data_IF_044642993523
#
_entry.id   IF_044642993523
#
_cell.length_a   1.000
_cell.length_b   1.000
_cell.length_c   1.000
_cell.angle_alpha   90.00
_cell.angle_beta   90.00
_cell.angle_gamma   90.00
#
_symmetry.space_group_name_H-M   'P 1'
#
loop_
_entity.id
_entity.type
_entity.pdbx_description
1 polymer ?
#
# COMPACT_ATOMS: atom_id res chain seq x y z
N UNK A 1 11.09 -19.76 18.61
CA UNK A 1 9.39 -20.00 18.40
C UNK A 1 8.62 -20.11 17.61
N UNK A 2 8.52 -20.96 17.12
CA UNK A 2 7.89 -21.12 15.42
C UNK A 2 6.25 -20.73 15.92
N UNK A 3 5.44 -20.06 15.26
CA UNK A 3 3.89 -19.84 15.45
C UNK A 3 3.12 -21.05 15.22
N UNK A 4 2.09 -21.67 15.73
CA UNK A 4 1.38 -22.30 16.18
C UNK A 4 -0.23 -22.30 14.65
N UNK A 5 -0.10 -21.36 14.70
CA UNK A 5 -0.95 -20.54 13.44
C UNK A 5 -0.22 -19.88 12.61
N UNK A 6 -0.04 -20.17 11.29
CA UNK A 6 0.99 -19.15 10.24
C UNK A 6 -0.41 -19.22 9.11
N UNK A 7 -1.27 -18.39 9.17
CA UNK A 7 -1.94 -17.57 8.06
C UNK A 7 -0.79 -17.35 6.79
N UNK A 8 -0.59 -18.44 5.43
CA UNK A 8 0.39 -17.33 4.81
C UNK A 8 0.12 -16.12 4.36
N UNK A 9 1.13 -15.51 4.07
CA UNK A 9 1.60 -14.28 3.11
C UNK A 9 1.75 -14.39 1.62
N UNK A 10 0.91 -13.16 0.95
CA UNK A 10 0.74 -13.22 -0.31
C UNK A 10 1.97 -11.91 -0.38
N UNK A 11 2.74 -12.43 -1.61
CA UNK A 11 3.66 -11.13 -2.06
C UNK A 11 2.84 -10.48 -2.99
N UNK A 12 2.46 -9.24 -2.42
CA UNK A 12 1.79 -8.39 -3.80
C UNK A 12 2.72 -8.19 -4.98
N UNK A 13 2.34 -7.13 -5.56
CA UNK A 13 2.93 -6.89 -7.15
C UNK A 13 3.80 -6.40 -6.99
N UNK A 14 5.09 -6.54 -7.03
CA UNK A 14 6.09 -5.44 -7.31
C UNK A 14 6.12 -4.27 -8.34
N UNK A 15 5.97 -4.39 -9.53
CA UNK A 15 5.25 -3.08 -10.28
C UNK A 15 4.63 -2.12 -9.84
N UNK A 16 3.53 -3.09 -8.98
CA UNK A 16 2.34 -1.71 -8.52
C UNK A 16 2.77 -1.26 -7.20
N UNK A 17 3.87 -2.16 -6.54
CA UNK A 17 4.08 -1.65 -5.24
C UNK A 17 5.17 -0.20 -5.62
N UNK A 18 6.22 -0.77 -6.94
CA UNK A 18 6.93 0.68 -7.70
C UNK A 18 6.32 1.71 -7.70
N UNK A 19 5.37 1.73 -8.23
CA UNK A 19 4.88 2.71 -8.88
C UNK A 19 3.54 3.66 -7.55
N UNK A 20 3.52 3.07 -6.43
CA UNK A 20 3.25 3.59 -5.10
C UNK A 20 4.57 4.44 -4.57
N UNK A 21 5.48 3.72 -4.60
CA UNK A 21 6.74 4.32 -3.97
C UNK A 21 6.78 5.68 -4.81
N UNK A 22 7.07 5.25 -6.23
CA UNK A 22 7.07 6.50 -7.05
C UNK A 22 6.17 7.35 -6.73
N UNK A 23 5.07 7.51 -6.65
CA UNK A 23 3.78 8.46 -5.92
C UNK A 23 4.39 9.14 -5.06
N UNK A 24 4.81 8.23 -4.27
CA UNK A 24 5.41 8.78 -2.50
C UNK A 24 6.20 9.76 -3.27
N UNK A 25 7.43 9.74 -3.80
CA UNK A 25 8.38 10.21 -4.00
C UNK A 25 8.23 11.49 -4.41
N UNK A 26 7.52 11.60 -5.08
CA UNK A 26 7.02 12.38 -6.38
C UNK A 26 6.35 13.35 -5.92
N UNK A 27 5.78 13.50 -4.51
CA UNK A 27 4.93 14.46 -3.25
C UNK A 27 6.13 14.63 -2.51
N UNK A 28 6.91 14.21 -2.59
CA UNK A 28 8.64 14.24 -1.50
C UNK A 28 7.92 13.53 0.34
N UNK A 29 7.19 12.58 0.20
CA UNK A 29 6.18 12.04 1.12
C UNK A 29 7.21 10.99 1.90
N UNK A 30 7.45 11.07 2.77
CA UNK A 30 8.13 9.67 3.80
C UNK A 30 6.97 8.51 3.52
N UNK A 31 8.02 7.10 3.60
CA UNK A 31 7.30 6.22 3.16
C UNK A 31 8.46 4.92 3.50
N UNK A 32 7.56 3.91 4.43
CA UNK A 32 8.08 2.35 4.07
C UNK A 32 7.59 1.22 4.00
N UNK A 33 8.32 0.05 3.30
CA UNK A 33 7.54 -0.83 2.81
C UNK A 33 7.23 -1.85 4.59
N UNK A 34 6.00 -2.21 4.51
CA UNK A 34 5.04 -2.92 5.43
C UNK A 34 4.57 -4.18 5.06
N UNK A 35 4.93 -5.23 5.50
CA UNK A 35 3.91 -6.44 5.62
C UNK A 35 2.56 -6.55 6.18
N UNK A 36 1.00 -6.78 5.89
CA UNK A 36 0.14 -6.50 6.33
C UNK A 36 0.28 -8.13 7.34
N UNK A 37 0.01 -7.20 8.70
CA UNK A 37 0.03 -8.30 9.42
C UNK A 37 -1.57 -9.08 9.65
N UNK A 38 -2.30 -8.24 8.97
CA UNK A 38 -4.28 -8.49 8.80
C UNK A 38 -4.66 -9.36 7.38
N UNK A 39 -4.86 -9.62 6.97
CA UNK A 39 -5.41 -10.36 6.06
C UNK A 39 -6.58 -9.61 5.30
N UNK A 40 -6.28 -8.98 3.86
CA UNK A 40 -7.51 -8.16 3.19
C UNK A 40 -7.40 -8.96 1.68
N UNK A 41 -9.00 -8.46 1.17
CA UNK A 41 -9.08 -9.14 -0.36
C UNK A 41 -7.97 -9.14 -1.34
N UNK A 42 -7.15 -7.78 -0.91
CA UNK A 42 -5.68 -8.07 -1.95
C UNK A 42 -5.46 -9.25 -1.84
N UNK A 43 -5.38 -9.90 -1.02
CA UNK A 43 -4.04 -11.18 -0.87
C UNK A 43 -4.67 -12.18 -1.64
N UNK A 44 -6.65 -12.27 -1.52
CA UNK A 44 -6.78 -13.15 -2.37
C UNK A 44 -7.07 -12.72 -3.95
N UNK A 45 -6.99 -11.93 -3.73
CA UNK A 45 -6.82 -11.09 -5.24
C UNK A 45 -5.41 -11.65 -6.35
N UNK A 46 -4.17 -11.33 -5.05
CA UNK A 46 -2.92 -11.49 -5.71
C UNK A 46 -2.65 -13.08 -5.78
N UNK A 47 -3.07 -13.83 -5.13
CA UNK A 47 -3.27 -15.64 -4.88
C UNK A 47 -3.95 -15.92 -6.35
N UNK A 48 -4.87 -15.10 -6.72
CA UNK A 48 -5.41 -15.30 -7.98
C UNK A 48 -4.87 -14.78 -9.45
N UNK A 49 -3.36 -14.35 -9.40
CA UNK A 49 -2.76 -14.09 -10.21
C UNK A 49 -3.23 -12.28 -10.95
N UNK A 50 -4.39 -11.76 -10.05
CA UNK A 50 -4.64 -10.30 -10.60
C UNK A 50 -3.06 -9.30 -9.89
N UNK A 51 -2.55 -8.87 -10.33
CA UNK A 51 -1.36 -7.71 -9.71
C UNK A 51 -2.17 -6.70 -9.09
N UNK A 52 -2.20 -6.77 -7.60
CA UNK A 52 -2.30 -5.94 -6.56
C UNK A 52 -1.18 -5.23 -5.71
N UNK A 53 -1.81 -4.39 -5.48
CA UNK A 53 -1.01 -3.20 -4.19
C UNK A 53 -1.83 -3.26 -3.28
N UNK A 54 -1.07 -1.96 -1.99
CA UNK A 54 -1.83 -1.63 -0.81
C UNK A 54 -0.78 -0.62 -0.64
N UNK A 55 -1.89 0.48 0.26
CA UNK A 55 -1.23 1.61 0.29
C UNK A 55 -1.96 1.79 2.15
N UNK A 56 -1.05 2.22 3.30
CA UNK A 56 -1.52 2.39 4.25
C UNK A 56 -0.89 3.81 4.49
N UNK A 57 -2.40 4.24 5.68
CA UNK A 57 -2.20 5.16 6.45
C UNK A 57 -1.82 5.13 7.65
N UNK A 58 -1.80 6.05 8.76
CA UNK A 58 -1.31 5.61 9.81
C UNK A 58 -2.74 6.03 10.60
N UNK A 59 -3.16 4.86 12.05
CA UNK A 59 -3.80 5.09 12.31
C UNK A 59 -3.52 5.06 14.01
N UNK A 60 -4.22 6.46 14.69
CA UNK A 60 -3.89 6.65 16.21
C UNK A 60 -3.46 5.42 17.17
N UNK A 61 -2.58 5.51 17.68
CA UNK A 61 -1.94 4.14 18.65
C UNK A 61 -2.10 2.94 17.37
N UNK A 62 -2.01 2.55 16.56
CA UNK A 62 -2.29 1.49 16.07
C UNK A 62 -3.37 0.75 15.85
N UNK A 63 -4.51 1.07 16.65
CA UNK A 63 -5.58 0.64 16.88
C UNK A 63 -6.54 0.61 16.16
N UNK A 64 -7.28 -0.71 15.73
CA UNK A 64 -8.08 -1.30 14.83
C UNK A 64 -9.38 -1.97 15.19
N UNK A 65 -10.28 -2.14 14.65
CA UNK A 65 -11.68 -3.03 15.16
C UNK A 65 -11.96 -3.01 16.76
N UNK A 66 -11.97 -1.20 16.77
CA UNK A 66 -11.92 -0.79 18.47
C UNK A 66 -12.42 0.44 17.85
N UNK A 67 -13.44 0.86 18.90
CA UNK A 67 -14.68 2.43 18.81
C UNK A 67 -13.11 3.23 19.19
N UNK A 68 -12.20 3.59 19.42
CA UNK A 68 -11.04 4.21 19.86
C UNK A 68 -10.34 4.58 18.20
N UNK A 69 -10.73 3.56 17.34
CA UNK A 69 -9.50 3.89 15.73
C UNK A 69 -10.09 5.01 15.45
N UNK A 70 -9.19 5.58 14.94
CA UNK A 70 -9.21 7.17 14.24
C UNK A 70 -8.17 7.54 13.36
N UNK A 71 -8.26 7.82 12.31
CA UNK A 71 -7.21 8.54 11.47
C UNK A 71 -7.43 10.38 11.45
N UNK A 72 -6.23 10.53 10.96
CA UNK A 72 -6.08 11.99 10.88
C UNK A 72 -6.82 12.30 9.75
N UNK A 73 -7.40 13.25 9.48
CA UNK A 73 -8.07 13.77 7.90
C UNK A 73 -6.94 13.88 6.92
N UNK A 74 -5.82 14.61 7.27
CA UNK A 74 -4.39 14.90 6.33
C UNK A 74 -4.22 13.57 6.01
N UNK A 75 -3.70 12.40 6.58
CA UNK A 75 -3.36 11.30 6.51
C UNK A 75 -4.65 11.01 5.17
N UNK A 76 -5.90 10.48 5.28
CA UNK A 76 -6.53 10.24 4.47
C UNK A 76 -6.53 11.14 3.44
N UNK A 77 -6.41 12.50 3.30
CA UNK A 77 -5.95 12.89 1.98
C UNK A 77 -5.21 12.69 1.42
N UNK A 78 -3.49 12.91 2.11
CA UNK A 78 -2.53 12.04 1.01
C UNK A 78 -2.82 10.70 1.05
N UNK A 79 -3.12 9.88 1.28
CA UNK A 79 -3.57 8.45 1.04
C UNK A 79 -4.41 8.18 -0.28
N UNK A 80 -5.30 9.09 -0.06
CA UNK A 80 -6.15 9.66 -1.50
C UNK A 80 -5.57 9.86 -2.46
N UNK A 81 -4.54 10.96 -2.21
CA UNK A 81 -3.95 11.39 -3.42
C UNK A 81 -2.56 10.52 -3.83
N UNK A 82 -2.13 10.00 -2.96
CA UNK A 82 -1.04 8.42 -3.74
C UNK A 82 -1.75 7.83 -4.33
N UNK A 83 -3.06 7.00 -3.68
CA UNK A 83 -3.51 6.67 -4.73
C UNK A 83 -4.23 6.65 -6.09
N UNK A 84 -4.40 7.88 -6.46
CA UNK A 84 -5.07 8.66 -7.29
C UNK A 84 -3.64 8.59 -8.31
N UNK A 85 -2.47 8.80 -8.04
CA UNK A 85 -1.33 8.98 -8.52
C UNK A 85 -1.05 7.99 -9.05
N UNK A 86 -0.96 7.01 -8.06
CA UNK A 86 -0.92 5.65 -9.01
C UNK A 86 -1.65 5.22 -9.71
N UNK A 87 -2.74 5.34 -10.04
CA UNK A 87 -3.59 4.79 -10.78
C UNK A 87 -3.28 5.40 -12.18
N UNK A 88 -3.34 6.80 -12.21
CA UNK A 88 -3.13 7.53 -13.07
C UNK A 88 -1.58 7.13 -13.79
N UNK A 89 -0.57 7.14 -13.16
CA UNK A 89 1.03 6.42 -13.23
C UNK A 89 0.72 4.86 -14.11
N UNK A 90 0.04 3.73 -13.18
CA UNK A 90 -0.27 2.58 -14.40
C UNK A 90 -1.48 2.76 -15.46
N UNK A 91 -2.25 3.48 -15.39
CA UNK A 91 -3.61 3.74 -16.88
C UNK A 91 -2.38 4.49 -17.87
N UNK A 92 -1.64 5.23 -17.97
CA UNK A 92 -0.78 6.15 -18.63
C UNK A 92 1.00 5.52 -19.37
N UNK A 93 1.13 4.45 -17.95
CA UNK A 93 1.93 3.87 -18.82
C UNK A 93 3.32 4.49 -18.00
N UNK A 94 4.30 3.83 -17.78
CA UNK A 94 5.56 4.60 -17.40
C UNK A 94 6.50 5.56 -18.37
N UNK A 95 6.57 6.38 -18.26
CA UNK A 95 7.43 7.62 -18.93
C UNK A 95 8.68 7.09 -18.13
N UNK A 96 9.72 7.02 -19.69
CA UNK A 96 11.19 5.96 -18.86
C UNK A 96 11.47 6.95 -18.19
N UNK A 97 11.85 6.94 -16.56
CA UNK A 97 12.79 6.80 -15.98
C UNK A 97 14.16 8.44 -16.84
N UNK A 98 14.60 9.50 -16.96
CA UNK A 98 15.29 9.93 -17.41
C UNK A 98 16.22 9.84 -16.11
N UNK A 99 17.35 8.48 -16.73
CA UNK A 99 18.49 8.76 -15.57
C UNK A 99 19.75 9.81 -15.83
N UNK A 100 19.51 10.26 -14.82
CA UNK A 100 20.51 11.30 -14.81
C UNK A 100 22.04 11.14 -13.60
#
# INVERSE_FOLDING_TARGET
MRPLLSKGGVRLDPQIIRAIELSCRNRGVAFHRLSSGAGHDSMTFQARGIPTGMIFIPCKGGKSHSPEESIRLEDAALGTQILADTILRLALGEPPANQS
#
